data_IF_280839485172
#
_entry.id   IF_280839485172
#
_cell.length_a   1.000
_cell.length_b   1.000
_cell.length_c   1.000
_cell.angle_alpha   90.00
_cell.angle_beta   90.00
_cell.angle_gamma   90.00
#
_symmetry.space_group_name_H-M   'P 1'
#
loop_
_entity.id
_entity.type
_entity.pdbx_description
1 polymer ?
#
# COMPACT_ATOMS: atom_id res chain seq x y z
N UNK A 1 33.35 -4.11 36.05
CA UNK A 1 33.50 -4.21 34.78
C UNK A 1 33.64 -2.96 34.10
N UNK A 2 34.44 -2.59 33.28
CA UNK A 2 34.63 -1.35 33.25
C UNK A 2 34.26 -1.44 31.77
N UNK A 3 32.88 -0.34 31.48
CA UNK A 3 32.13 -0.31 29.59
C UNK A 3 31.97 0.97 29.46
N UNK A 4 31.33 1.31 28.60
CA UNK A 4 31.06 2.45 27.78
C UNK A 4 29.45 2.30 27.86
N UNK A 5 29.11 3.19 28.34
CA UNK A 5 27.12 3.49 28.54
C UNK A 5 26.63 4.32 28.09
N UNK A 6 27.75 5.18 26.76
CA UNK A 6 27.71 6.53 26.24
C UNK A 6 27.16 6.06 24.71
N UNK A 7 25.57 5.99 24.64
CA UNK A 7 24.92 5.72 23.02
C UNK A 7 24.94 6.60 21.90
N UNK A 8 25.17 8.22 22.42
CA UNK A 8 25.29 9.46 22.21
C UNK A 8 26.48 9.65 20.91
N UNK A 9 27.66 8.79 21.65
CA UNK A 9 28.85 9.17 21.16
C UNK A 9 29.47 7.71 20.20
N UNK A 10 29.37 8.04 19.13
CA UNK A 10 30.16 7.07 18.21
C UNK A 10 29.05 5.01 17.94
N UNK A 11 29.81 4.63 17.48
CA UNK A 11 29.27 3.23 16.98
C UNK A 11 29.76 2.25 18.03
N UNK A 12 29.22 1.12 18.35
CA UNK A 12 29.32 0.07 19.48
C UNK A 12 30.60 -0.18 19.18
N UNK A 13 31.04 -0.50 17.86
CA UNK A 13 32.17 -1.14 17.04
C UNK A 13 33.26 -0.04 17.61
N UNK A 14 33.24 1.13 17.16
CA UNK A 14 34.47 2.05 17.29
C UNK A 14 34.25 2.45 19.06
N UNK A 15 33.80 2.09 20.10
CA UNK A 15 33.62 2.50 21.20
C UNK A 15 34.44 1.02 22.08
N UNK A 16 34.12 -0.11 21.15
CA UNK A 16 34.69 -1.47 21.49
C UNK A 16 36.44 -1.40 21.37
N UNK A 17 36.62 -0.83 20.19
CA UNK A 17 38.01 -0.68 19.81
C UNK A 17 38.97 0.80 20.40
N UNK A 18 38.23 1.29 21.22
CA UNK A 18 38.92 2.30 21.90
C UNK A 18 38.97 1.69 22.76
N UNK A 19 38.10 1.14 23.41
CA UNK A 19 38.30 0.59 24.89
C UNK A 19 39.04 -0.80 24.73
N UNK A 20 39.67 -1.91 23.97
CA UNK A 20 40.63 -2.40 23.76
C UNK A 20 42.17 -1.80 23.38
N UNK A 21 41.85 -0.97 22.64
CA UNK A 21 42.97 0.18 22.39
C UNK A 21 43.54 0.55 23.66
N UNK A 22 43.05 1.21 24.58
CA UNK A 22 43.25 2.30 25.59
C UNK A 22 43.51 1.07 26.93
N UNK A 23 43.28 -0.05 26.68
CA UNK A 23 44.02 -1.39 27.91
C UNK A 23 42.39 -1.08 29.12
N UNK A 24 41.32 -0.38 28.87
CA UNK A 24 40.60 -0.54 29.67
C UNK A 24 39.57 -1.34 29.54
N UNK A 25 39.57 -2.28 28.44
CA UNK A 25 39.19 -3.47 28.88
C UNK A 25 40.35 -4.43 28.31
N UNK A 26 40.48 -6.04 28.82
CA UNK A 26 41.66 -6.76 27.91
C UNK A 26 41.04 -7.43 26.89
N UNK A 27 41.86 -7.90 25.69
CA UNK A 27 41.88 -8.19 24.51
C UNK A 27 40.66 -10.41 25.48
N UNK A 28 41.01 -10.62 26.28
CA UNK A 28 40.66 -11.67 27.08
C UNK A 28 39.34 -11.68 26.99
N UNK A 29 38.64 -10.33 27.59
CA UNK A 29 37.28 -10.05 28.58
C UNK A 29 36.43 -9.22 27.01
N UNK A 30 36.96 -9.61 25.75
CA UNK A 30 36.41 -9.04 24.41
C UNK A 30 34.86 -9.61 24.35
N UNK A 31 34.31 -9.06 23.77
CA UNK A 31 32.92 -9.63 23.98
C UNK A 31 32.56 -10.75 22.50
N UNK A 32 32.12 -11.78 22.77
CA UNK A 32 31.88 -13.17 21.69
C UNK A 32 31.59 -12.43 20.15
N UNK A 33 30.73 -11.63 20.11
CA UNK A 33 30.39 -10.62 18.81
C UNK A 33 31.35 -10.21 18.38
N UNK A 34 32.71 -9.38 18.92
CA UNK A 34 33.54 -8.71 18.32
C UNK A 34 34.22 -9.25 17.02
N UNK A 35 34.55 -10.58 17.13
CA UNK A 35 35.49 -10.89 16.23
C UNK A 35 34.51 -11.10 15.23
N UNK A 36 33.14 -11.56 15.11
CA UNK A 36 31.86 -11.95 13.78
C UNK A 36 32.01 -10.40 13.41
N UNK A 37 31.44 -9.48 14.00
CA UNK A 37 31.10 -8.10 13.70
C UNK A 37 32.44 -7.10 12.83
N UNK A 38 33.56 -7.51 13.65
CA UNK A 38 35.25 -6.82 12.67
C UNK A 38 35.48 -7.37 11.27
N UNK A 39 35.11 -9.11 11.74
CA UNK A 39 35.01 -9.64 10.01
C UNK A 39 34.18 -9.36 9.07
N UNK A 40 32.81 -9.02 9.37
CA UNK A 40 31.89 -8.46 8.68
C UNK A 40 31.55 -7.14 9.11
N UNK A 41 31.72 -5.96 8.71
CA UNK A 41 31.36 -4.88 9.40
C UNK A 41 30.19 -4.81 8.05
N UNK A 42 28.85 -4.00 9.07
CA UNK A 42 27.75 -3.88 8.65
C UNK A 42 28.14 -2.47 7.20
N UNK A 43 27.18 -3.13 6.30
CA UNK A 43 27.84 -2.08 5.09
C UNK A 43 27.43 -0.35 5.85
N UNK A 44 27.37 0.68 5.90
CA UNK A 44 27.38 2.34 5.77
C UNK A 44 25.97 2.33 5.38
N UNK A 45 25.23 3.17 6.29
CA UNK A 45 24.09 3.61 5.88
C UNK A 45 24.19 4.65 5.20
N UNK A 46 23.36 4.30 4.09
CA UNK A 46 23.40 5.54 3.15
C UNK A 46 22.96 6.75 3.33
N UNK A 47 23.32 7.95 3.09
CA UNK A 47 23.34 9.42 3.05
C UNK A 47 21.52 9.43 3.18
N UNK A 48 20.85 10.00 4.41
CA UNK A 48 19.23 10.20 4.14
C UNK A 48 18.92 11.29 3.37
N UNK A 49 18.95 10.57 1.95
CA UNK A 49 18.82 11.67 0.84
C UNK A 49 17.09 11.22 0.46
N UNK A 50 16.59 12.69 0.25
CA UNK A 50 15.11 12.25 0.39
C UNK A 50 14.48 11.06 -1.10
N UNK A 51 13.34 10.25 -0.32
CA UNK A 51 13.23 9.09 -0.84
C UNK A 51 12.58 9.52 -2.39
N UNK A 52 12.84 9.44 -3.79
CA UNK A 52 12.19 9.78 -4.46
C UNK A 52 10.59 9.31 -4.66
N UNK A 53 10.25 9.75 -5.39
CA UNK A 53 8.67 9.01 -5.99
C UNK A 53 8.90 7.70 -6.90
N UNK A 54 8.59 6.64 -6.84
CA UNK A 54 8.75 5.35 -7.74
C UNK A 54 7.27 5.72 -8.66
N UNK A 55 7.78 6.36 -10.09
CA UNK A 55 6.39 6.02 -10.92
C UNK A 55 6.97 5.43 -12.66
N UNK A 56 6.39 4.68 -12.98
CA UNK A 56 6.31 4.16 -14.10
C UNK A 56 5.22 4.63 -15.23
N UNK A 57 6.54 4.64 -16.36
CA UNK A 57 5.40 4.86 -17.96
C UNK A 57 4.40 4.15 -18.28
N UNK A 58 3.77 2.92 -17.71
CA UNK A 58 2.49 2.25 -17.80
C UNK A 58 1.56 3.23 -17.33
N UNK A 59 2.34 3.91 -15.85
CA UNK A 59 1.20 4.22 -14.96
C UNK A 59 0.63 5.51 -15.16
N UNK A 60 1.22 6.31 -15.95
CA UNK A 60 0.02 7.67 -17.19
C UNK A 60 -1.14 6.50 -17.45
N UNK A 61 -0.92 5.41 -18.46
CA UNK A 61 -1.86 4.30 -19.14
C UNK A 61 -2.66 3.75 -17.80
N UNK A 62 -2.15 3.27 -17.12
CA UNK A 62 -3.39 2.63 -15.76
C UNK A 62 -4.03 4.24 -15.25
N UNK A 63 -3.66 5.10 -14.89
CA UNK A 63 -4.54 6.40 -14.71
C UNK A 63 -5.35 6.76 -15.83
N UNK A 64 -5.39 6.98 -16.92
CA UNK A 64 -6.34 7.20 -17.89
C UNK A 64 -6.69 5.79 -17.96
N UNK A 65 -6.74 4.49 -17.49
CA UNK A 65 -7.78 3.65 -17.70
C UNK A 65 -8.44 3.56 -16.51
N UNK A 66 -8.09 4.04 -15.29
CA UNK A 66 -8.71 3.81 -13.97
C UNK A 66 -9.63 5.40 -13.80
N UNK A 67 -9.55 6.66 -14.89
CA UNK A 67 -10.21 7.89 -14.95
C UNK A 67 -11.55 7.49 -15.46
N UNK A 68 -11.21 5.79 -16.93
CA UNK A 68 -12.60 5.56 -17.74
C UNK A 68 -13.21 4.59 -16.95
N UNK A 69 -12.44 3.64 -16.70
CA UNK A 69 -13.37 2.36 -16.51
C UNK A 69 -12.95 1.83 -15.21
N UNK A 70 -13.68 1.27 -14.67
CA UNK A 70 -13.45 0.29 -13.64
C UNK A 70 -13.47 -1.01 -13.33
N UNK A 71 -12.36 -1.59 -12.42
CA UNK A 71 -12.18 -2.90 -12.68
C UNK A 71 -13.58 -3.48 -12.37
N UNK A 72 -13.97 -4.26 -12.89
CA UNK A 72 -15.12 -5.43 -11.93
C UNK A 72 -14.38 -7.11 -11.86
N UNK A 73 -13.16 -7.29 -12.16
CA UNK A 73 -12.56 -8.60 -11.30
C UNK A 73 -12.15 -8.58 -10.35
N UNK A 74 -11.94 -8.99 -8.99
CA UNK A 74 -11.34 -9.46 -7.78
C UNK A 74 -9.67 -9.16 -8.56
N UNK A 75 -9.11 -8.46 -7.56
CA UNK A 75 -7.63 -8.74 -7.90
C UNK A 75 -7.07 -9.49 -6.99
N UNK A 76 -6.50 -10.96 -7.41
CA UNK A 76 -5.59 -11.36 -6.86
C UNK A 76 -4.42 -11.41 -6.40
N UNK A 77 -4.07 -11.00 -5.13
CA UNK A 77 -2.54 -10.98 -5.21
C UNK A 77 -1.68 -12.08 -4.34
N UNK A 78 -2.28 -13.33 -4.24
CA UNK A 78 -1.89 -14.34 -3.66
C UNK A 78 -1.12 -15.10 -4.64
N UNK A 79 -1.74 -14.94 -6.59
CA UNK A 79 -0.94 -15.81 -7.42
C UNK A 79 0.02 -14.30 -8.29
N UNK A 80 1.15 -14.94 -8.98
CA UNK A 80 2.01 -13.65 -9.17
C UNK A 80 1.18 -14.32 -10.97
N UNK A 81 1.09 -15.32 -11.38
CA UNK A 81 0.40 -15.45 -12.66
C UNK A 81 -0.75 -14.67 -13.57
N UNK A 82 -1.83 -14.74 -12.16
CA UNK A 82 -2.83 -13.83 -12.71
C UNK A 82 -3.08 -12.79 -12.92
N UNK A 83 -2.89 -12.02 -14.11
CA UNK A 83 -2.86 -10.72 -14.35
C UNK A 83 -4.31 -10.13 -14.41
N UNK A 84 -4.41 -8.85 -14.01
CA UNK A 84 -5.45 -7.87 -13.63
C UNK A 84 -5.71 -7.53 -15.13
N UNK A 85 -6.99 -6.84 -15.11
CA UNK A 85 -8.18 -6.39 -16.08
C UNK A 85 -7.12 -5.03 -16.57
N UNK A 86 -6.82 -4.37 -16.13
CA UNK A 86 -5.53 -2.94 -16.07
C UNK A 86 -4.32 -3.55 -16.19
N UNK A 87 -3.69 -4.70 -16.08
CA UNK A 87 -2.33 -5.39 -16.46
C UNK A 87 -2.72 -5.74 -17.90
N UNK A 88 -4.10 -6.37 -18.01
CA UNK A 88 -3.53 -6.64 -19.63
C UNK A 88 -4.21 -5.62 -20.27
N UNK A 89 -4.78 -4.63 -20.53
CA UNK A 89 -4.60 -3.08 -21.10
C UNK A 89 -3.50 -2.90 -21.20
N UNK A 90 -2.79 -2.32 -19.55
CA UNK A 90 -1.37 -1.75 -19.64
C UNK A 90 -0.65 -3.07 -21.05
N UNK A 91 -0.80 -3.98 -21.11
CA UNK A 91 -0.04 -4.94 -21.92
C UNK A 91 -0.19 -4.85 -23.69
N UNK A 92 -1.67 -4.85 -23.80
CA UNK A 92 -1.80 -4.84 -24.97
C UNK A 92 -1.39 -3.07 -25.43
N UNK A 93 -1.70 -2.44 -24.87
CA UNK A 93 -1.51 -1.07 -25.16
C UNK A 93 -0.12 -0.86 -25.41
N UNK A 94 1.07 -1.44 -24.55
CA UNK A 94 2.35 -1.39 -25.23
C UNK A 94 2.76 -2.14 -26.20
N UNK A 95 2.33 -3.14 -26.25
CA UNK A 95 2.36 -4.03 -27.50
C UNK A 95 1.66 -3.60 -29.18
N UNK A 96 0.79 -2.19 -28.97
CA UNK A 96 0.48 -1.97 -30.20
C UNK A 96 1.37 -0.53 -30.39
N UNK A 97 1.60 -0.36 -29.56
CA UNK A 97 2.83 0.90 -28.98
C UNK A 97 3.98 0.62 -30.05
N UNK A 98 4.51 -0.49 -29.33
CA UNK A 98 5.68 -1.12 -29.84
C UNK A 98 5.51 -0.99 -31.56
N UNK A 99 4.37 -1.82 -32.40
CA UNK A 99 4.79 -2.29 -33.61
C UNK A 99 4.09 -0.97 -34.11
N UNK A 100 3.73 0.15 -33.44
CA UNK A 100 3.62 2.07 -34.29
C UNK A 100 2.62 1.94 -35.57
N UNK A 101 2.23 0.46 -35.46
CA UNK A 101 0.69 0.50 -36.90
C UNK A 101 -0.22 1.83 -36.57
N UNK A 102 -0.67 2.16 -35.20
CA UNK A 102 -1.60 3.31 -34.78
C UNK A 102 -1.09 4.28 -34.33
N UNK A 103 -1.98 5.56 -34.83
CA UNK A 103 -1.47 6.91 -34.36
C UNK A 103 -1.99 7.09 -32.95
N UNK A 104 -0.74 7.47 -31.96
CA UNK A 104 -0.84 7.73 -30.25
C UNK A 104 -1.91 7.43 -29.87
N UNK A 105 -3.26 9.01 -30.35
CA UNK A 105 -4.14 9.39 -29.99
C UNK A 105 -5.23 8.28 -30.10
N UNK A 106 -5.08 7.17 -31.10
CA UNK A 106 -6.12 6.15 -31.55
C UNK A 106 -5.85 4.90 -30.84
N UNK A 107 -4.57 4.93 -30.17
CA UNK A 107 -4.50 3.37 -29.29
C UNK A 107 -4.97 2.85 -28.47
N UNK A 108 -5.52 3.61 -27.66
CA UNK A 108 -6.72 3.84 -26.56
C UNK A 108 -8.10 3.36 -26.77
N UNK A 109 -8.42 3.60 -27.98
CA UNK A 109 -9.80 3.28 -28.55
C UNK A 109 -9.32 1.76 -29.24
N UNK A 110 -8.36 1.85 -29.94
CA UNK A 110 -7.96 0.43 -30.16
C UNK A 110 -8.03 -0.64 -29.74
N UNK A 111 -7.44 -0.14 -28.42
CA UNK A 111 -7.64 -1.31 -27.06
C UNK A 111 -8.30 -1.99 -26.18
N UNK A 112 -9.49 -0.83 -26.33
CA UNK A 112 -10.82 -1.11 -26.01
C UNK A 112 -11.48 -2.24 -26.71
N UNK A 113 -11.41 -2.01 -27.61
CA UNK A 113 -11.93 -2.51 -29.06
C UNK A 113 -11.30 -3.96 -29.00
N UNK A 114 -10.17 -4.12 -29.08
CA UNK A 114 -9.57 -5.51 -29.05
C UNK A 114 -9.88 -6.14 -27.58
N UNK A 115 -9.82 -5.67 -26.30
CA UNK A 115 -10.05 -6.28 -25.00
C UNK A 115 -11.62 -6.58 -25.06
N UNK A 116 -12.61 -5.71 -25.72
CA UNK A 116 -14.28 -6.23 -25.91
C UNK A 116 -14.17 -7.67 -26.84
N UNK A 117 -13.34 -7.19 -28.02
CA UNK A 117 -13.14 -8.97 -28.87
C UNK A 117 -12.48 -10.23 -28.44
N UNK A 118 -11.50 -10.17 -27.50
CA UNK A 118 -10.92 -10.92 -26.19
C UNK A 118 -12.34 -10.77 -25.04
N UNK A 119 -13.27 -10.58 -25.09
CA UNK A 119 -14.97 -11.29 -23.83
C UNK A 119 -14.30 -10.37 -22.47
N UNK A 120 -13.53 -9.04 -22.55
CA UNK A 120 -13.15 -9.01 -21.19
C UNK A 120 -14.52 -7.86 -20.90
N UNK A 121 -15.16 -7.39 -19.86
CA UNK A 121 -16.04 -6.93 -19.48
C UNK A 121 -15.39 -5.50 -18.92
N UNK A 122 -15.35 -4.58 -19.46
CA UNK A 122 -15.06 -3.14 -18.98
C UNK A 122 -16.38 -2.46 -18.46
N UNK A 123 -16.52 -2.22 -17.76
CA UNK A 123 -17.90 -1.34 -17.55
C UNK A 123 -17.17 0.60 -17.09
N UNK A 124 -17.65 1.20 -17.47
CA UNK A 124 -17.86 2.86 -17.63
C UNK A 124 -17.69 3.05 -15.59
N UNK A 125 -16.74 4.18 -15.53
CA UNK A 125 -17.34 4.71 -14.29
C UNK A 125 -18.55 5.28 -14.09
N UNK A 126 -19.32 5.88 -15.25
CA UNK A 126 -20.81 6.00 -15.07
C UNK A 126 -21.66 5.33 -15.11
N UNK A 127 -21.11 4.32 -15.62
CA UNK A 127 -22.56 3.44 -15.68
C UNK A 127 -22.37 2.62 -14.26
N UNK A 128 -20.95 2.29 -13.51
CA UNK A 128 -21.01 1.98 -11.80
C UNK A 128 -22.07 2.81 -11.42
N UNK A 129 -21.57 4.58 -11.65
CA UNK A 129 -22.54 5.32 -10.57
C UNK A 129 -23.86 5.35 -10.83
N UNK A 130 -24.29 4.82 -11.96
CA UNK A 130 -25.57 4.72 -12.33
C UNK A 130 -26.38 4.23 -11.46
N UNK A 131 -26.00 2.76 -11.69
CA UNK A 131 -26.42 1.72 -11.22
C UNK A 131 -26.30 1.76 -9.75
N UNK A 132 -24.91 2.09 -9.01
CA UNK A 132 -25.25 1.99 -7.76
C UNK A 132 -26.51 3.26 -7.02
N UNK A 133 -26.53 4.00 -7.97
CA UNK A 133 -27.69 5.29 -7.40
C UNK A 133 -29.13 4.31 -7.72
N UNK A 134 -29.44 3.76 -8.65
CA UNK A 134 -30.56 3.28 -9.15
C UNK A 134 -30.68 1.87 -7.80
N UNK A 135 -29.56 1.42 -7.52
CA UNK A 135 -29.48 0.18 -6.39
C UNK A 135 -29.74 0.96 -4.86
N UNK A 136 -29.12 2.27 -4.65
CA UNK A 136 -29.82 2.83 -3.09
C UNK A 136 -31.47 3.59 -3.50
N UNK A 137 -31.54 3.82 -4.43
CA UNK A 137 -32.89 4.28 -5.32
C UNK A 137 -33.76 2.97 -4.45
N UNK A 138 -33.61 2.25 -4.74
CA UNK A 138 -34.91 0.78 -4.78
C UNK A 138 -34.69 0.34 -3.49
N UNK A 139 -33.08 0.39 -2.89
CA UNK A 139 -33.34 0.23 -1.01
C UNK A 139 -34.16 1.09 -0.38
N UNK A 140 -33.98 2.01 -0.65
CA UNK A 140 -34.89 3.78 0.02
C UNK A 140 -36.34 3.48 0.03
N UNK A 141 -36.44 2.75 -1.62
CA UNK A 141 -38.54 2.79 -1.57
C UNK A 141 -38.72 1.35 -1.36
N UNK A 142 -38.01 0.11 -0.76
CA UNK A 142 -38.45 -1.11 -0.05
C UNK A 142 -38.79 -0.53 1.17
N UNK A 143 -40.51 -0.49 1.50
CA UNK A 143 -40.38 -0.65 2.80
C UNK A 143 -40.16 -2.08 4.13
N UNK A 144 -39.39 -1.89 4.67
CA UNK A 144 -39.14 -2.50 5.80
C UNK A 144 -40.31 -3.95 5.35
N UNK A 145 -39.86 -5.28 5.45
CA UNK A 145 -40.44 -6.51 5.68
C UNK A 145 -40.06 -6.66 7.17
N UNK A 146 -40.28 -6.04 8.17
CA UNK A 146 -39.69 -7.01 9.45
C UNK A 146 -40.71 -8.25 9.50
N UNK A 147 -39.83 -9.46 9.07
CA UNK A 147 -40.59 -10.58 10.35
C UNK A 147 -39.74 -10.51 11.02
N UNK A 148 -40.85 -10.33 11.79
CA UNK A 148 -40.57 -10.24 13.57
C UNK A 148 -39.61 -11.96 13.52
N UNK A 149 -38.40 -11.81 13.89
CA UNK A 149 -38.26 -13.38 14.20
C UNK A 149 -38.64 -13.30 15.57
N UNK A 150 -38.93 -14.80 15.60
CA UNK A 150 -40.38 -15.49 16.36
C UNK A 150 -38.92 -15.95 17.78
N UNK A 151 -39.42 -15.43 18.94
CA UNK A 151 -38.39 -15.74 19.88
C UNK A 151 -38.31 -17.03 20.44
N UNK A 152 -36.93 -17.89 20.13
CA UNK A 152 -37.35 -19.23 20.28
C UNK A 152 -36.01 -19.65 20.78
N UNK A 153 -35.25 -18.94 21.48
CA UNK A 153 -33.76 -19.12 21.99
C UNK A 153 -33.48 -18.66 23.42
N UNK A 154 -34.25 -19.35 24.41
CA UNK A 154 -34.30 -18.76 25.86
C UNK A 154 -33.93 -20.25 26.27
N UNK A 155 -32.98 -21.08 26.18
CA UNK A 155 -32.78 -21.49 27.50
C UNK A 155 -31.68 -22.36 27.47
N UNK A 156 -30.39 -21.61 28.13
CA UNK A 156 -29.20 -22.09 28.32
C UNK A 156 -28.01 -20.98 28.73
N UNK A 157 -28.28 -20.12 29.99
CA UNK A 157 -27.43 -19.23 30.36
C UNK A 157 -26.68 -19.84 31.70
N UNK A 158 -25.85 -20.43 31.31
CA UNK A 158 -25.13 -20.91 32.38
C UNK A 158 -24.32 -19.72 32.54
N UNK A 159 -23.98 -19.53 34.06
CA UNK A 159 -23.55 -18.02 34.13
C UNK A 159 -21.74 -18.74 34.32
N UNK A 160 -21.07 -17.91 33.83
CA UNK A 160 -19.69 -17.75 33.48
C UNK A 160 -19.39 -16.72 33.85
N UNK A 161 -18.39 -16.16 34.75
CA UNK A 161 -18.17 -14.98 35.55
C UNK A 161 -17.09 -13.80 34.45
N UNK A 162 -16.61 -12.91 34.24
CA UNK A 162 -16.10 -12.35 32.92
C UNK A 162 -14.76 -12.01 33.58
N UNK A 163 -13.53 -12.36 32.40
CA UNK A 163 -12.61 -12.19 32.87
C UNK A 163 -12.20 -10.45 32.70
N UNK A 164 -11.02 -9.78 33.85
CA UNK A 164 -10.57 -9.04 34.33
C UNK A 164 -10.63 -8.23 32.10
N UNK A 165 -10.93 -6.71 32.55
CA UNK A 165 -10.96 -5.71 31.76
C UNK A 165 -9.12 -5.65 31.22
N UNK A 166 -8.87 -6.00 29.83
CA UNK A 166 -7.72 -5.39 29.15
C UNK A 166 -7.80 -4.40 28.56
N UNK A 167 -7.07 -2.80 29.23
CA UNK A 167 -6.73 -1.80 28.86
C UNK A 167 -6.63 -1.49 27.32
N UNK A 168 -7.71 -0.56 27.06
CA UNK A 168 -7.98 -0.04 25.41
C UNK A 168 -6.25 0.61 25.00
N UNK A 169 -5.96 0.12 23.67
CA UNK A 169 -4.96 0.37 22.83
C UNK A 169 -4.86 2.19 22.73
N UNK A 170 -3.81 2.73 22.99
CA UNK A 170 -3.80 4.35 22.97
C UNK A 170 -3.76 4.70 21.73
N UNK A 171 -4.69 5.63 21.50
CA UNK A 171 -5.07 6.04 19.74
C UNK A 171 -4.31 7.45 19.46
N UNK A 172 -3.66 6.74 18.90
CA UNK A 172 -2.15 7.68 17.69
C UNK A 172 -3.59 8.61 17.42
N UNK A 173 -2.88 10.34 17.17
CA UNK A 173 -3.31 10.98 16.51
C UNK A 173 -2.19 11.15 15.41
N UNK A 174 -2.90 11.37 14.54
CA UNK A 174 -2.26 11.60 13.01
C UNK A 174 -2.39 12.85 12.64
N UNK A 175 -1.53 13.80 13.17
CA UNK A 175 -1.99 15.26 12.28
C UNK A 175 -2.66 15.11 10.47
N UNK A 176 -3.38 15.88 10.83
CA UNK A 176 -3.98 16.43 9.65
C UNK A 176 -3.71 17.46 8.56
N UNK A 177 -2.89 16.98 7.80
CA UNK A 177 -2.24 17.99 7.19
C UNK A 177 -3.55 18.53 5.73
N UNK A 178 -4.18 19.50 6.02
CA UNK A 178 -4.73 19.71 4.77
C UNK A 178 -3.94 20.60 4.16
N UNK A 179 -3.51 19.60 2.48
CA UNK A 179 -3.30 20.25 1.66
C UNK A 179 -3.94 20.77 0.35
N UNK A 180 -4.36 22.18 0.51
CA UNK A 180 -4.94 22.79 -0.98
C UNK A 180 -4.93 22.30 -2.32
N UNK A 181 -5.16 21.79 -2.71
CA UNK A 181 -4.37 21.07 -4.19
C UNK A 181 -4.92 22.38 -5.30
N UNK A 182 -5.81 23.34 -5.10
CA UNK A 182 -6.60 23.84 -5.96
C UNK A 182 -5.47 25.47 -6.29
N UNK A 183 -4.60 25.26 -4.83
CA UNK A 183 -3.67 26.84 -5.21
C UNK A 183 -2.57 26.45 -6.08
N UNK A 184 -2.44 25.18 -6.32
CA UNK A 184 -1.16 24.67 -7.40
C UNK A 184 -1.64 25.06 -9.04
N UNK A 185 -2.49 25.84 -9.26
CA UNK A 185 -3.07 25.74 -10.81
C UNK A 185 -3.53 27.13 -10.80
N UNK A 186 -3.11 28.34 -9.36
CA UNK A 186 -3.90 29.15 -10.16
C UNK A 186 -2.80 30.50 -10.39
N UNK A 187 -1.83 30.00 -11.01
CA UNK A 187 -0.70 30.94 -11.15
C UNK A 187 -0.26 30.90 -12.67
N UNK A 188 -1.29 31.62 -13.37
CA UNK A 188 -1.43 32.00 -15.16
C UNK A 188 -2.10 32.77 -15.46
N UNK A 189 -2.37 33.85 -14.42
CA UNK A 189 -3.03 35.15 -15.48
C UNK A 189 -2.24 36.35 -14.74
N UNK A 190 -0.87 36.67 -15.42
CA UNK A 190 -0.70 38.02 -15.54
C UNK A 190 0.18 38.56 -16.22
#
# INVERSE_FOLDING_TARGET
MAGSRREAVGSLLSRMIGLLKSGAVKQEDRPIWYDIVKALPPKPLPPQNEVPKIVYPEDFVRVHFHRTFVETSPVRLTDDKTKSVSQRFVDTYLDLLSKKVVPPAEIFDKTVELLKTEGIKLQTVQEKQERDLARRQSIATSPEKYTQPEDDFTSSVSRMEPPPERSSPPKFRTPHVKVDLDSLYSDDKK
#
